data_IF_897100590157
#
_entry.id   IF_897100590157
#
_cell.length_a   1.000
_cell.length_b   1.000
_cell.length_c   1.000
_cell.angle_alpha   90.00
_cell.angle_beta   90.00
_cell.angle_gamma   90.00
#
_symmetry.space_group_name_H-M   'P 1'
#
loop_
_entity.id
_entity.type
_entity.pdbx_description
1 polymer ?
#
# COMPACT_ATOMS: atom_id res chain seq x y z
N UNK A 1 -32.72 -24.80 12.78
CA UNK A 1 -32.89 -24.65 14.31
C UNK A 1 -33.63 -23.18 14.10
N UNK A 2 -34.71 -23.04 14.59
CA UNK A 2 -35.36 -21.56 14.34
C UNK A 2 -34.36 -20.54 15.32
N UNK A 3 -34.29 -19.86 15.23
CA UNK A 3 -33.78 -18.22 15.33
C UNK A 3 -35.07 -17.76 15.94
N UNK A 4 -34.63 -17.83 17.42
CA UNK A 4 -35.58 -17.55 18.40
C UNK A 4 -35.14 -16.02 18.31
N UNK A 5 -36.11 -14.77 18.29
CA UNK A 5 -35.41 -13.51 18.08
C UNK A 5 -35.54 -13.01 19.53
N UNK A 6 -34.78 -12.66 19.94
CA UNK A 6 -34.26 -12.60 21.37
C UNK A 6 -34.99 -10.74 21.55
N UNK A 7 -36.29 -10.91 22.23
CA UNK A 7 -36.48 -9.47 22.40
C UNK A 7 -35.96 -8.83 23.85
N UNK A 8 -35.33 -7.86 23.53
CA UNK A 8 -34.33 -6.94 24.22
C UNK A 8 -35.21 -5.98 24.49
N UNK A 9 -35.76 -5.35 26.21
CA UNK A 9 -35.97 -4.31 26.12
C UNK A 9 -34.94 -3.17 26.55
N UNK A 10 -34.75 -2.58 25.70
CA UNK A 10 -33.70 -1.80 25.79
C UNK A 10 -34.13 -0.15 26.34
N UNK A 11 -33.61 -0.09 27.32
CA UNK A 11 -33.62 1.49 27.78
C UNK A 11 -32.90 2.58 27.81
N UNK A 12 -33.63 3.01 26.51
CA UNK A 12 -32.63 4.49 26.31
C UNK A 12 -33.61 5.97 26.77
N UNK A 13 -32.18 6.87 26.57
CA UNK A 13 -32.61 8.89 27.07
C UNK A 13 -33.66 8.82 25.88
N UNK A 14 -34.59 9.80 26.38
CA UNK A 14 -35.58 10.50 25.78
C UNK A 14 -35.04 10.91 24.14
N UNK A 15 -34.12 11.69 24.73
CA UNK A 15 -33.96 12.56 23.18
C UNK A 15 -32.91 11.52 22.17
N UNK A 16 -32.18 9.88 22.95
CA UNK A 16 -31.60 9.54 22.02
C UNK A 16 -33.12 8.65 21.43
N UNK A 17 -33.78 8.37 21.75
CA UNK A 17 -34.91 7.19 21.31
C UNK A 17 -35.51 8.31 20.25
N UNK A 18 -35.61 9.71 20.31
CA UNK A 18 -36.38 10.44 19.05
C UNK A 18 -35.34 10.40 18.13
N UNK A 19 -34.50 10.91 18.45
CA UNK A 19 -33.08 10.77 17.05
C UNK A 19 -33.22 9.38 16.42
N UNK A 20 -33.43 8.21 16.99
CA UNK A 20 -33.66 7.13 16.48
C UNK A 20 -35.17 6.89 15.76
N UNK A 21 -36.47 7.07 16.20
CA UNK A 21 -37.51 7.24 14.97
C UNK A 21 -37.46 8.48 14.43
N UNK A 22 -36.82 9.52 14.38
CA UNK A 22 -36.54 10.16 13.28
C UNK A 22 -35.83 10.00 12.27
N UNK A 23 -34.70 9.22 12.59
CA UNK A 23 -33.50 8.33 11.30
C UNK A 23 -34.27 6.73 10.91
N UNK A 24 -35.34 6.11 11.70
CA UNK A 24 -36.27 5.10 11.07
C UNK A 24 -36.89 5.63 10.25
N UNK A 25 -38.00 6.42 10.56
CA UNK A 25 -38.66 7.33 9.62
C UNK A 25 -38.30 7.81 7.88
N UNK A 26 -36.56 8.46 8.50
CA UNK A 26 -36.25 8.78 7.15
C UNK A 26 -35.86 7.95 6.17
N UNK A 27 -35.34 7.03 7.30
CA UNK A 27 -34.50 5.45 6.27
C UNK A 27 -35.97 4.42 5.45
N UNK A 28 -37.10 4.64 6.15
CA UNK A 28 -38.53 3.85 5.87
C UNK A 28 -38.06 2.39 6.68
N UNK A 29 -37.96 2.41 7.83
CA UNK A 29 -37.60 1.71 8.52
C UNK A 29 -38.80 1.58 9.73
N UNK A 30 -38.72 0.10 10.21
CA UNK A 30 -38.99 0.53 11.74
C UNK A 30 -38.16 0.82 12.90
N UNK A 31 -38.77 1.33 14.12
CA UNK A 31 -36.91 1.49 15.05
C UNK A 31 -36.28 0.76 15.25
N UNK A 32 -36.99 -1.25 15.50
CA UNK A 32 -35.95 -2.09 15.69
C UNK A 32 -35.36 -1.93 14.36
N UNK A 33 -35.88 -2.41 12.95
CA UNK A 33 -34.93 -3.00 12.37
C UNK A 33 -33.50 -1.82 11.95
N UNK A 34 -33.81 -0.43 12.44
CA UNK A 34 -33.35 0.93 12.12
C UNK A 34 -31.70 0.79 13.29
N UNK A 35 -32.47 0.34 14.79
CA UNK A 35 -31.82 -0.27 15.72
C UNK A 35 -30.70 -1.32 15.17
N UNK A 36 -31.31 -2.97 15.23
CA UNK A 36 -30.28 -3.64 14.25
C UNK A 36 -29.62 -3.41 13.68
N UNK A 37 -29.92 -2.38 12.26
CA UNK A 37 -28.97 -2.11 11.21
C UNK A 37 -27.91 -1.17 11.57
N UNK A 38 -27.84 -0.15 12.65
CA UNK A 38 -27.00 0.39 12.90
C UNK A 38 -25.94 -0.48 14.13
N UNK A 39 -26.33 -1.08 15.06
CA UNK A 39 -25.53 -2.45 15.54
C UNK A 39 -24.87 -3.14 14.52
N UNK A 40 -25.15 -3.67 13.54
CA UNK A 40 -24.69 -4.60 12.47
C UNK A 40 -23.61 -3.56 11.81
N UNK A 41 -23.82 -2.26 11.53
CA UNK A 41 -22.78 -1.98 10.70
C UNK A 41 -21.86 -1.22 11.42
N UNK A 42 -21.79 -1.00 13.00
CA UNK A 42 -20.59 -0.96 13.75
C UNK A 42 -19.92 -2.44 14.22
N UNK A 43 -20.21 -3.55 14.10
CA UNK A 43 -19.47 -4.69 14.14
C UNK A 43 -18.87 -4.92 12.46
N UNK A 44 -19.45 -4.45 11.59
CA UNK A 44 -18.67 -4.56 10.15
C UNK A 44 -17.55 -3.43 9.84
N UNK A 45 -17.92 -2.24 10.43
CA UNK A 45 -16.69 -1.12 10.48
C UNK A 45 -15.44 -1.81 11.25
N UNK A 46 -15.52 -2.45 12.66
CA UNK A 46 -14.34 -2.93 13.29
C UNK A 46 -13.62 -4.28 12.44
N UNK A 47 -14.17 -5.08 11.67
CA UNK A 47 -13.63 -6.56 10.95
C UNK A 47 -13.04 -5.46 9.47
N UNK A 48 -13.84 -4.68 9.22
CA UNK A 48 -12.91 -3.91 7.37
C UNK A 48 -11.40 -3.24 7.46
N UNK A 49 -11.01 -2.76 9.06
CA UNK A 49 -9.67 -1.92 8.93
C UNK A 49 -8.93 -2.77 8.99
N UNK A 50 -8.99 -3.94 9.51
CA UNK A 50 -7.67 -4.99 10.35
C UNK A 50 -7.52 -5.69 8.82
N UNK A 51 -8.43 -6.09 8.47
CA UNK A 51 -8.09 -7.11 7.32
C UNK A 51 -7.34 -6.86 5.80
N UNK A 52 -8.22 -5.15 5.87
CA UNK A 52 -7.52 -4.21 4.38
C UNK A 52 -5.71 -3.89 4.58
N UNK A 53 -5.83 -3.41 5.78
CA UNK A 53 -4.48 -3.08 6.61
C UNK A 53 -3.45 -4.18 6.09
N UNK A 54 -3.79 -5.18 6.77
CA UNK A 54 -3.09 -6.33 6.71
C UNK A 54 -2.40 -7.15 4.99
N UNK A 55 -3.36 -6.81 4.36
CA UNK A 55 -3.64 -7.55 2.86
C UNK A 55 -2.58 -6.52 2.37
N UNK A 56 -2.65 -5.00 2.66
CA UNK A 56 -1.74 -4.01 2.07
C UNK A 56 -0.37 -4.17 2.60
N UNK A 57 -0.44 -4.91 3.77
CA UNK A 57 1.14 -4.84 4.41
C UNK A 57 2.23 -5.98 3.65
N UNK A 58 1.03 -7.24 3.46
CA UNK A 58 1.81 -8.33 2.49
C UNK A 58 2.11 -8.41 1.17
N UNK A 59 1.14 -7.17 1.12
CA UNK A 59 1.35 -7.17 -0.53
C UNK A 59 2.78 -6.12 -0.79
N UNK A 60 2.77 -4.82 -0.18
CA UNK A 60 4.51 -4.01 0.41
C UNK A 60 5.00 -5.36 0.78
N UNK A 61 5.14 -5.79 1.20
CA UNK A 61 6.31 -7.13 1.67
C UNK A 61 6.43 -7.75 0.19
N UNK A 62 5.85 -8.19 -0.55
CA UNK A 62 5.80 -9.14 -1.60
C UNK A 62 6.43 -8.34 -2.57
N UNK A 63 6.03 -7.07 -2.86
CA UNK A 63 6.59 -6.14 -3.94
C UNK A 63 8.37 -5.82 -3.67
N UNK A 64 8.59 -5.40 -2.23
CA UNK A 64 9.74 -5.30 -1.70
C UNK A 64 10.77 -6.78 -1.63
N UNK A 65 10.23 -7.84 -1.56
CA UNK A 65 11.09 -8.46 -2.08
C UNK A 65 11.15 -8.83 -3.84
N UNK A 66 10.34 -8.99 -4.33
CA UNK A 66 10.56 -8.85 -5.69
C UNK A 66 11.75 -7.62 -6.38
N UNK A 67 11.81 -6.83 -5.59
CA UNK A 67 12.74 -5.37 -5.77
C UNK A 67 13.99 -5.60 -5.68
N UNK A 68 13.68 -6.65 -4.50
CA UNK A 68 15.16 -7.36 -4.12
C UNK A 68 15.89 -8.55 -5.16
N UNK A 69 15.13 -9.19 -5.42
CA UNK A 69 15.52 -9.99 -6.21
C UNK A 69 16.18 -9.51 -7.21
N UNK A 70 14.96 -8.78 -7.99
CA UNK A 70 15.10 -8.03 -9.37
C UNK A 70 16.85 -7.34 -9.14
N UNK A 71 17.42 -6.15 -7.98
CA UNK A 71 18.48 -5.75 -7.49
C UNK A 71 19.72 -6.76 -7.71
N UNK A 72 19.41 -8.00 -7.01
CA UNK A 72 20.58 -9.00 -6.72
C UNK A 72 20.78 -9.90 -8.30
N UNK A 73 19.46 -9.68 -9.47
CA UNK A 73 19.83 -10.31 -10.69
C UNK A 73 20.64 -9.05 -11.08
N UNK A 74 20.42 -8.11 -11.34
CA UNK A 74 21.31 -7.18 -11.84
C UNK A 74 22.43 -7.09 -11.68
N UNK A 75 22.87 -7.73 -10.36
CA UNK A 75 24.42 -6.97 -9.59
C UNK A 75 25.11 -8.07 -10.12
N UNK A 76 24.87 -9.52 -10.18
CA UNK A 76 24.95 -10.61 -10.95
C UNK A 76 25.31 -10.51 -12.69
N UNK A 77 24.53 -10.13 -13.33
CA UNK A 77 24.68 -9.63 -14.65
C UNK A 77 25.88 -8.80 -14.55
N UNK A 78 26.03 -7.54 -13.81
CA UNK A 78 27.34 -6.64 -13.94
C UNK A 78 28.30 -7.69 -13.70
N UNK A 79 28.58 -8.39 -13.17
CA UNK A 79 29.48 -9.31 -12.10
C UNK A 79 29.79 -10.01 -13.42
N UNK A 80 29.15 -10.92 -13.95
CA UNK A 80 28.92 -11.42 -15.63
C UNK A 80 29.99 -10.84 -16.78
N UNK A 81 29.26 -9.57 -16.87
CA UNK A 81 29.96 -8.64 -17.74
C UNK A 81 31.15 -8.38 -17.55
N UNK A 82 31.82 -8.29 -16.14
CA UNK A 82 32.92 -7.61 -15.83
C UNK A 82 33.61 -9.22 -16.21
N UNK A 83 33.61 -10.45 -16.27
CA UNK A 83 34.82 -11.49 -16.16
C UNK A 83 34.48 -11.75 -17.69
N UNK A 84 33.54 -11.50 -18.28
CA UNK A 84 33.08 -11.45 -19.58
C UNK A 84 34.45 -10.98 -20.34
N UNK A 85 34.35 -9.71 -20.22
CA UNK A 85 34.83 -8.64 -20.98
C UNK A 85 36.62 -9.22 -20.25
N UNK A 86 36.82 -9.12 -19.07
CA UNK A 86 38.26 -9.51 -18.82
C UNK A 86 38.68 -10.81 -19.45
N UNK A 87 37.68 -11.47 -20.06
CA UNK A 87 38.22 -13.13 -20.46
C UNK A 87 38.71 -12.50 -22.01
N UNK A 88 37.69 -11.50 -22.58
CA UNK A 88 38.23 -11.12 -24.30
C UNK A 88 39.45 -10.39 -24.16
N UNK A 89 40.36 -9.54 -22.92
CA UNK A 89 41.07 -8.89 -23.00
C UNK A 89 42.43 -10.20 -22.55
N UNK A 90 41.90 -10.79 -21.73
CA UNK A 90 43.16 -11.61 -21.82
C UNK A 90 43.44 -12.89 -22.84
N UNK A 91 42.32 -13.15 -24.00
CA UNK A 91 42.28 -14.11 -25.12
C UNK A 91 43.22 -13.08 -26.17
N UNK A 92 43.13 -11.57 -26.17
CA UNK A 92 43.29 -10.99 -26.75
C UNK A 92 42.50 -10.67 -28.18
N UNK A 93 41.32 -10.73 -28.07
CA UNK A 93 40.05 -10.72 -28.77
C UNK A 93 40.20 -9.74 -28.78
N UNK A 94 40.26 -8.74 -29.86
CA UNK A 94 39.63 -6.86 -29.90
C UNK A 94 38.46 -7.26 -30.61
N UNK A 95 37.27 -6.41 -29.47
CA UNK A 95 36.64 -5.44 -30.42
C UNK A 95 36.83 -4.58 -30.75
N UNK A 96 35.74 -4.32 -31.94
CA UNK A 96 35.95 -3.14 -32.60
C UNK A 96 35.81 -2.00 -31.62
N UNK A 97 36.24 -0.36 -32.12
CA UNK A 97 35.98 0.43 -31.29
C UNK A 97 33.99 0.86 -30.91
N UNK A 98 33.57 0.62 -32.15
CA UNK A 98 32.36 0.71 -31.48
C UNK A 98 31.24 -0.30 -31.13
N UNK A 99 31.81 -1.43 -30.90
CA UNK A 99 31.51 -2.54 -30.10
C UNK A 99 31.98 -2.77 -28.18
N UNK A 100 33.06 -2.02 -27.92
CA UNK A 100 33.49 -1.42 -27.17
C UNK A 100 32.56 -0.36 -26.74
N UNK A 101 32.45 1.29 -27.42
CA UNK A 101 31.62 2.01 -27.06
C UNK A 101 30.08 1.49 -26.45
N UNK A 102 29.54 0.51 -27.04
CA UNK A 102 27.84 0.01 -27.11
C UNK A 102 28.47 -0.79 -25.99
N UNK A 103 29.06 -1.45 -25.35
CA UNK A 103 29.45 -2.14 -24.07
C UNK A 103 30.00 -1.45 -22.84
N UNK A 104 30.47 0.04 -23.17
CA UNK A 104 30.53 1.05 -21.99
C UNK A 104 29.34 1.77 -21.58
N UNK A 105 28.79 1.84 -22.69
CA UNK A 105 27.28 2.36 -23.12
C UNK A 105 26.26 1.55 -21.80
N UNK A 106 26.11 0.12 -22.42
CA UNK A 106 25.31 -0.87 -21.26
C UNK A 106 26.02 -0.85 -20.28
N UNK A 107 27.69 -0.98 -19.94
CA UNK A 107 27.52 -1.34 -18.60
C UNK A 107 27.40 0.30 -18.27
N UNK A 108 27.56 1.13 -18.64
CA UNK A 108 26.83 2.51 -17.63
C UNK A 108 25.50 3.06 -17.70
N UNK A 109 24.52 2.34 -18.31
CA UNK A 109 23.08 1.97 -18.20
C UNK A 109 22.72 1.11 -17.10
N UNK A 110 23.14 0.14 -17.48
CA UNK A 110 23.07 -1.07 -16.58
C UNK A 110 23.54 -0.46 -15.01
N UNK A 111 24.39 0.70 -14.80
CA UNK A 111 25.08 0.85 -13.61
C UNK A 111 23.59 1.95 -13.11
N UNK A 112 23.39 2.72 -14.14
CA UNK A 112 22.26 4.44 -14.04
C UNK A 112 20.93 3.48 -13.36
N UNK A 113 20.77 2.67 -14.04
CA UNK A 113 19.34 1.74 -13.61
C UNK A 113 19.85 0.97 -12.02
N UNK A 114 20.77 0.70 -11.52
CA UNK A 114 20.89 0.36 -10.01
C UNK A 114 21.14 1.88 -8.96
N UNK A 115 21.03 2.91 -9.27
CA UNK A 115 21.69 4.01 -8.91
C UNK A 115 20.90 5.47 -9.14
N UNK A 116 20.07 5.14 -10.29
CA UNK A 116 19.37 6.49 -11.08
C UNK A 116 18.38 6.91 -9.65
N UNK A 117 18.56 8.39 -9.84
CA UNK A 117 17.75 9.63 -9.51
C UNK A 117 16.20 9.17 -8.97
N UNK A 118 15.60 8.45 -10.27
CA UNK A 118 14.38 8.28 -10.39
C UNK A 118 13.51 7.18 -9.72
N UNK A 119 14.61 5.62 -9.51
CA UNK A 119 14.45 4.66 -8.74
C UNK A 119 14.59 5.35 -7.21
N UNK A 120 15.84 6.16 -7.00
CA UNK A 120 16.17 6.89 -5.57
C UNK A 120 15.26 7.53 -5.25
N UNK A 121 14.36 8.57 -5.83
CA UNK A 121 13.77 9.41 -5.41
C UNK A 121 12.05 8.78 -4.91
N UNK A 122 12.00 7.89 -5.94
CA UNK A 122 10.77 6.65 -5.74
C UNK A 122 10.33 6.20 -4.19
N UNK A 123 11.67 5.39 -4.10
CA UNK A 123 12.27 5.00 -2.99
C UNK A 123 12.27 5.75 -1.72
N UNK A 124 12.57 7.01 -1.85
CA UNK A 124 12.69 7.70 -0.78
C UNK A 124 11.37 8.37 -0.42
N UNK A 125 10.81 8.83 -1.63
CA UNK A 125 9.24 8.92 -1.44
C UNK A 125 8.45 7.57 -0.66
N UNK A 126 8.63 6.34 -1.45
CA UNK A 126 8.01 5.60 -0.37
C UNK A 126 8.28 5.29 0.98
N UNK A 127 9.75 5.44 1.14
CA UNK A 127 10.17 5.37 2.44
C UNK A 127 9.56 6.20 3.40
N UNK A 128 9.63 7.41 2.85
CA UNK A 128 8.73 9.05 3.79
C UNK A 128 6.84 8.89 3.90
N UNK A 129 6.62 8.11 2.76
CA UNK A 129 5.57 7.24 2.63
C UNK A 129 4.89 5.89 3.68
N UNK A 130 5.94 5.25 3.82
CA UNK A 130 5.91 3.72 4.64
C UNK A 130 5.94 4.63 6.21
N UNK A 131 6.95 5.88 6.35
CA UNK A 131 7.02 6.41 7.62
C UNK A 131 5.63 7.30 8.31
N UNK A 132 5.06 7.95 7.43
CA UNK A 132 4.30 8.23 7.61
C UNK A 132 2.44 7.89 8.07
N UNK A 133 2.67 6.28 7.38
CA UNK A 133 1.57 5.03 7.37
C UNK A 133 1.47 4.90 8.68
N UNK A 134 2.89 4.44 8.92
CA UNK A 134 3.39 3.78 10.30
C UNK A 134 3.34 4.74 11.92
N UNK A 135 3.52 6.10 11.68
CA UNK A 135 2.86 7.36 12.03
C UNK A 135 1.78 7.34 12.73
N UNK A 136 0.69 6.87 11.72
CA UNK A 136 -0.73 6.99 11.46
C UNK A 136 -1.38 5.94 12.91
N UNK A 137 -0.54 4.54 12.39
CA UNK A 137 -0.88 3.61 12.92
C UNK A 137 -0.60 3.77 14.56
N UNK A 138 0.46 4.20 14.50
CA UNK A 138 0.74 4.59 16.05
C UNK A 138 0.01 5.56 16.82
N UNK A 139 -0.78 6.55 16.18
CA UNK A 139 -1.30 7.34 16.91
C UNK A 139 -2.82 6.81 17.19
N UNK A 140 -3.44 6.05 15.70
CA UNK A 140 -4.64 5.07 15.76
C UNK A 140 -4.36 4.01 16.98
N UNK A 141 -3.61 3.46 17.72
CA UNK A 141 -3.53 2.63 18.57
C UNK A 141 -3.37 3.03 19.88
N UNK A 142 -2.84 4.72 20.04
CA UNK A 142 -3.06 5.45 20.98
C UNK A 142 -4.53 5.94 21.30
N UNK A 143 -5.42 6.17 20.51
CA UNK A 143 -6.37 6.94 20.39
C UNK A 143 -7.82 5.93 20.74
N UNK A 144 -7.92 4.92 20.92
CA UNK A 144 -9.10 3.84 20.77
C UNK A 144 -10.39 4.40 20.63
N UNK A 145 -10.61 5.52 19.57
CA UNK A 145 -11.31 6.03 19.41
C UNK A 145 -11.87 6.12 17.86
N UNK A 146 -12.76 6.53 17.32
CA UNK A 146 -13.20 6.76 15.60
C UNK A 146 -12.84 7.71 15.07
N UNK A 147 -11.81 7.49 14.21
CA UNK A 147 -10.92 8.29 13.27
C UNK A 147 -11.64 10.00 12.77
N UNK A 148 -11.07 10.45 13.19
CA UNK A 148 -11.75 11.99 12.41
C UNK A 148 -11.52 12.24 11.05
N UNK A 149 -12.98 12.27 10.36
CA UNK A 149 -13.09 12.39 9.22
C UNK A 149 -12.09 13.20 7.89
N UNK A 150 -11.98 14.20 8.89
CA UNK A 150 -10.65 14.96 8.13
C UNK A 150 -9.46 14.28 8.12
N UNK A 151 -8.82 13.28 9.24
CA UNK A 151 -7.84 12.59 8.52
C UNK A 151 -8.17 11.60 7.85
N UNK A 152 -8.72 10.76 7.86
CA UNK A 152 -9.68 9.70 6.87
C UNK A 152 -9.63 10.47 5.85
N UNK A 153 -10.23 11.71 5.16
CA UNK A 153 -9.70 12.11 4.23
C UNK A 153 -8.36 12.51 3.46
N UNK A 154 -7.52 12.48 4.40
CA UNK A 154 -5.86 13.04 3.82
C UNK A 154 -5.47 11.26 3.94
N UNK A 155 -5.69 9.95 4.58
CA UNK A 155 -5.29 9.18 4.15
C UNK A 155 -6.07 8.86 2.94
N UNK A 156 -7.10 8.72 2.64
CA UNK A 156 -7.91 8.39 1.27
C UNK A 156 -7.04 9.14 0.57
N UNK A 157 -6.62 10.67 0.68
CA UNK A 157 -5.66 11.20 -0.61
C UNK A 157 -4.23 10.95 -0.98
N UNK A 158 -3.63 10.49 0.30
CA UNK A 158 -2.25 9.98 0.33
C UNK A 158 -2.11 8.56 -0.65
N UNK A 159 -3.67 7.72 -0.26
CA UNK A 159 -3.74 6.03 -1.03
C UNK A 159 -3.65 6.23 -2.38
N UNK A 160 -4.12 7.42 -2.57
CA UNK A 160 -4.75 7.68 -4.04
C UNK A 160 -3.72 8.04 -4.89
N UNK A 161 -2.75 9.12 -4.17
CA UNK A 161 -1.58 9.30 -4.85
C UNK A 161 -0.52 8.32 -4.63
N UNK A 162 -0.51 7.37 -4.00
CA UNK A 162 0.59 6.57 -3.90
C UNK A 162 0.20 5.32 -4.98
N UNK A 163 -0.80 5.43 -5.67
CA UNK A 163 -1.65 4.73 -6.61
C UNK A 163 -1.07 5.12 -7.98
N UNK A 164 -1.15 6.30 -7.81
CA UNK A 164 -0.78 7.12 -9.21
C UNK A 164 0.72 7.12 -9.45
N UNK A 165 1.68 6.95 -8.36
CA UNK A 165 2.80 6.83 -8.52
C UNK A 165 3.20 5.54 -9.01
N UNK A 166 2.71 4.61 -8.17
CA UNK A 166 2.62 3.43 -8.58
C UNK A 166 2.38 2.68 -10.19
N UNK A 167 1.42 3.35 -10.71
CA UNK A 167 0.89 3.26 -12.46
C UNK A 167 1.91 3.96 -13.32
N UNK A 168 2.59 4.82 -12.55
CA UNK A 168 3.80 5.87 -13.15
C UNK A 168 5.19 5.09 -13.63
N UNK A 169 5.31 4.51 -12.63
CA UNK A 169 6.15 3.46 -12.45
C UNK A 169 6.12 2.00 -13.25
N UNK A 170 5.35 1.76 -13.55
CA UNK A 170 5.12 0.49 -14.35
C UNK A 170 4.67 1.34 -16.08
N UNK A 171 4.65 2.84 -16.26
CA UNK A 171 4.80 3.07 -17.42
C UNK A 171 5.85 3.31 -17.87
N UNK A 172 6.69 3.24 -17.26
CA UNK A 172 8.29 3.56 -17.46
C UNK A 172 9.14 2.19 -18.18
N UNK A 173 8.69 1.14 -17.39
CA UNK A 173 8.77 -0.13 -17.81
C UNK A 173 7.78 -0.86 -18.92
#
# INVERSE_FOLDING_TARGET
>A
MASEDVQTNLRLPADMKNRLQEAAAANNRSLSAEVTSRLSASFNTASASGDLAEFFAQEALRANESVRELKNLLRRCSQMFGLFMGYFRAKGLSLTSSEQEDLVQLQHDMSAATEGPDVKTLLLELEGLQEKVRFIDQRLAHLGSPMDPTKKAEIDALMERAEGLKKEYFKIR
#
